data_IF_626634360729
#
_entry.id   IF_626634360729
#
_cell.length_a   1.000
_cell.length_b   1.000
_cell.length_c   1.000
_cell.angle_alpha   90.00
_cell.angle_beta   90.00
_cell.angle_gamma   90.00
#
_symmetry.space_group_name_H-M   'P 1'
#
loop_
_entity.id
_entity.type
_entity.pdbx_description
1 polymer ?
#
# COMPACT_ATOMS: atom_id res chain seq x y z
N UNK A 1 -27.86 19.73 0.43
CA UNK A 1 -26.40 18.88 1.03
C UNK A 1 -26.63 17.87 -0.24
N UNK A 2 -25.17 18.31 -0.72
CA UNK A 2 -24.93 17.72 -1.62
C UNK A 2 -24.33 16.32 -1.91
N UNK A 3 -25.05 15.03 -2.64
CA UNK A 3 -23.92 13.92 -2.52
C UNK A 3 -22.78 14.27 -3.31
N UNK A 4 -22.05 14.29 -2.46
CA UNK A 4 -20.64 13.67 -3.22
C UNK A 4 -21.04 12.36 -3.55
N UNK A 5 -20.58 12.48 -4.82
CA UNK A 5 -20.27 10.97 -5.83
C UNK A 5 -19.55 10.46 -5.11
N UNK A 6 -19.52 9.29 -4.47
CA UNK A 6 -18.18 8.48 -3.96
C UNK A 6 -17.26 7.61 -4.94
N UNK A 7 -16.59 8.16 -5.97
CA UNK A 7 -16.10 7.42 -6.83
C UNK A 7 -15.08 6.07 -5.56
N UNK A 8 -15.82 4.78 -6.39
CA UNK A 8 -14.41 3.50 -6.07
C UNK A 8 -13.83 3.13 -6.95
N UNK A 9 -12.28 3.09 -6.44
CA UNK A 9 -11.51 1.98 -7.05
C UNK A 9 -10.83 0.65 -6.94
N UNK A 10 -10.85 -0.16 -7.66
CA UNK A 10 -10.87 -1.62 -7.81
C UNK A 10 -9.32 -1.69 -8.49
N UNK A 11 -8.27 -1.60 -8.05
CA UNK A 11 -7.08 -2.33 -8.13
C UNK A 11 -7.00 -3.90 -8.68
N UNK A 12 -6.03 -4.57 -9.52
CA UNK A 12 -5.44 -5.33 -9.75
C UNK A 12 -4.30 -5.14 -10.35
N UNK A 13 -3.66 -6.30 -10.01
CA UNK A 13 -1.86 -6.02 -10.08
C UNK A 13 -0.92 -7.10 -9.44
N UNK A 14 0.04 -6.57 -9.00
CA UNK A 14 0.98 -7.44 -8.39
C UNK A 14 1.66 -5.95 -6.98
N UNK A 15 2.78 -6.31 -6.50
CA UNK A 15 3.37 -6.07 -5.29
C UNK A 15 3.42 -4.27 -5.69
N UNK A 16 3.09 -3.51 -7.07
CA UNK A 16 3.79 -2.61 -7.19
C UNK A 16 2.19 -1.63 -6.98
N UNK A 17 1.11 -1.98 -7.14
CA UNK A 17 -0.06 -1.79 -6.47
C UNK A 17 -0.60 -2.61 -4.67
N UNK A 18 0.05 -3.53 -4.50
CA UNK A 18 -0.17 -4.30 -3.12
C UNK A 18 0.18 -3.18 -2.16
N UNK A 19 -0.98 -3.15 -1.08
CA UNK A 19 -1.22 -2.50 -0.23
C UNK A 19 -0.88 -3.25 0.98
N UNK A 20 -0.64 -4.67 1.20
CA UNK A 20 0.02 -5.88 2.09
C UNK A 20 -1.66 -6.75 2.08
N UNK A 21 -1.78 -7.10 0.92
CA UNK A 21 -2.81 -8.29 0.72
C UNK A 21 -2.32 -9.55 0.83
N UNK A 22 -0.95 -9.22 0.41
CA UNK A 22 -0.06 -10.50 0.33
C UNK A 22 0.17 -10.38 1.94
N UNK A 23 -0.37 -10.19 3.56
CA UNK A 23 -0.05 -10.62 4.65
C UNK A 23 -0.89 -11.71 4.64
N UNK A 24 -1.72 -11.97 4.29
CA UNK A 24 -2.82 -12.90 4.60
C UNK A 24 -2.42 -14.40 3.58
N UNK A 25 -1.68 -14.64 2.51
CA UNK A 25 -0.70 -15.44 2.20
C UNK A 25 0.21 -16.09 3.05
N UNK A 26 0.54 -17.45 2.66
CA UNK A 26 1.55 -18.58 2.83
C UNK A 26 2.74 -17.69 2.06
N UNK A 27 3.45 -16.98 1.67
CA UNK A 27 4.26 -16.56 0.82
C UNK A 27 5.59 -15.81 1.86
N UNK A 28 6.78 -15.88 0.91
CA UNK A 28 7.80 -15.15 1.71
C UNK A 28 8.37 -14.07 1.48
N UNK A 29 7.20 -13.45 0.20
CA UNK A 29 7.21 -12.38 -0.56
C UNK A 29 5.79 -11.58 0.35
N UNK A 30 6.34 -10.56 1.50
CA UNK A 30 6.29 -10.13 2.36
C UNK A 30 6.53 -8.57 2.46
N UNK A 31 6.26 -7.12 2.60
CA UNK A 31 6.43 -6.04 2.93
C UNK A 31 6.15 -5.57 4.21
N UNK A 32 5.61 -6.50 4.90
CA UNK A 32 5.76 -6.21 6.53
C UNK A 32 7.10 -6.27 7.35
N UNK A 33 8.12 -6.10 6.57
CA UNK A 33 9.25 -5.71 7.71
C UNK A 33 10.33 -4.39 6.77
N UNK A 34 11.02 -3.97 7.54
CA UNK A 34 12.51 -3.51 6.97
C UNK A 34 13.22 -4.21 5.15
N UNK A 35 13.09 -3.22 4.69
CA UNK A 35 13.42 -2.18 4.64
C UNK A 35 11.74 -1.20 4.06
N UNK A 36 10.76 -1.87 4.02
CA UNK A 36 9.69 -0.89 3.48
C UNK A 36 9.25 0.13 4.41
N UNK A 37 8.91 1.08 3.77
CA UNK A 37 8.60 2.06 4.34
C UNK A 37 9.33 3.31 5.37
N UNK A 38 10.96 2.61 5.18
CA UNK A 38 12.12 3.63 5.99
C UNK A 38 11.78 4.83 6.23
N UNK A 39 11.68 5.54 4.87
CA UNK A 39 11.73 7.17 4.72
C UNK A 39 9.87 7.41 4.42
N UNK A 40 9.56 6.83 4.59
CA UNK A 40 7.82 7.13 4.57
C UNK A 40 7.08 7.87 6.21
N UNK A 41 7.28 9.13 6.19
CA UNK A 41 7.23 9.61 7.19
C UNK A 41 5.85 9.62 7.99
N UNK A 42 4.46 9.51 6.93
CA UNK A 42 3.43 9.60 7.41
C UNK A 42 3.18 7.96 8.17
N UNK A 43 4.04 6.73 8.05
CA UNK A 43 3.98 5.33 8.83
C UNK A 43 5.07 5.59 9.97
N UNK A 44 5.76 6.72 9.61
CA UNK A 44 6.69 6.79 10.83
C UNK A 44 7.93 6.25 10.85
N UNK A 45 8.42 5.28 9.68
CA UNK A 45 9.49 4.70 9.43
C UNK A 45 8.99 2.98 9.13
N UNK A 46 7.95 2.83 9.79
CA UNK A 46 7.53 1.35 10.10
C UNK A 46 6.76 1.10 8.36
N UNK A 47 7.11 -0.39 8.50
CA UNK A 47 6.41 -1.18 7.60
C UNK A 47 4.91 -1.28 7.54
N UNK A 48 4.74 -0.66 5.91
CA UNK A 48 3.15 -0.25 5.37
C UNK A 48 2.33 -1.38 4.94
N UNK A 49 3.06 -2.82 4.46
CA UNK A 49 2.45 -3.85 3.81
C UNK A 49 2.84 -3.21 2.20
N UNK A 50 3.04 -1.98 1.59
CA UNK A 50 3.59 -2.15 0.24
C UNK A 50 5.06 -1.98 0.21
N UNK A 51 5.20 -2.89 -1.01
CA UNK A 51 6.98 -2.89 -1.69
C UNK A 51 7.45 -1.79 -1.97
N UNK A 52 7.46 -0.69 -1.46
CA UNK A 52 7.81 0.64 -0.90
C UNK A 52 8.21 1.42 -0.20
N UNK A 53 9.09 2.77 -0.07
CA UNK A 53 9.35 3.32 1.32
C UNK A 53 8.59 4.82 0.77
N UNK A 54 6.93 4.39 0.08
CA UNK A 54 6.44 5.51 0.17
C UNK A 54 5.05 5.74 -0.45
N UNK A 55 4.24 6.08 -1.13
CA UNK A 55 2.88 6.14 -1.93
C UNK A 55 3.51 5.47 -3.16
N UNK A 56 2.22 4.46 -3.63
CA UNK A 56 2.81 3.49 -4.59
C UNK A 56 1.45 4.63 -5.92
N UNK A 57 1.44 4.55 -6.74
CA UNK A 57 0.92 5.03 -8.17
C UNK A 57 -0.62 5.01 -7.43
N UNK A 58 -1.22 4.15 -6.69
CA UNK A 58 -2.94 4.04 -6.67
C UNK A 58 -3.02 5.10 -5.56
N UNK A 59 -2.61 5.80 -5.02
CA UNK A 59 -2.33 7.02 -3.36
C UNK A 59 -2.53 8.08 -4.45
N UNK A 60 -2.11 8.21 -6.23
CA UNK A 60 -1.97 9.31 -6.58
C UNK A 60 -3.15 9.71 -7.55
N UNK A 61 -3.73 9.24 -8.14
CA UNK A 61 -4.59 8.73 -8.82
C UNK A 61 -6.35 9.02 -7.96
#
# INVERSE_FOLDING_TARGET
LSPCCCFTSFLFGDSLVDAGNNNYLFTLSKADSPPYGIDFTPSGGRPTGRFTNGRTIADIV
#
